data_IF_092678475514
#
_entry.id   IF_092678475514
#
_cell.length_a   1.000
_cell.length_b   1.000
_cell.length_c   1.000
_cell.angle_alpha   90.00
_cell.angle_beta   90.00
_cell.angle_gamma   90.00
#
_symmetry.space_group_name_H-M   'P 1'
#
loop_
_entity.id
_entity.type
_entity.pdbx_description
1 polymer ?
#
# COMPACT_ATOMS: atom_id res chain seq x y z
N UNK A 1 -1.74 27.59 0.33
CA UNK A 1 -1.51 26.25 -0.72
C UNK A 1 -3.07 26.19 -0.35
N UNK A 2 -3.73 25.53 -1.90
CA UNK A 2 -4.97 25.79 -1.72
C UNK A 2 -5.41 23.75 -1.44
N UNK A 3 -6.47 24.45 -0.31
CA UNK A 3 -7.12 23.09 -0.17
C UNK A 3 -8.05 22.59 -1.48
N UNK A 4 -7.43 20.86 -1.78
CA UNK A 4 -7.92 20.51 -2.84
C UNK A 4 -8.94 19.66 -2.16
N UNK A 5 -10.09 19.76 -2.34
CA UNK A 5 -11.72 18.94 -1.49
C UNK A 5 -11.41 17.80 -2.31
N UNK A 6 -10.49 16.92 -1.48
CA UNK A 6 -10.37 15.27 -1.85
C UNK A 6 -12.17 14.94 -1.90
N UNK A 7 -12.50 14.02 -2.87
CA UNK A 7 -14.07 13.67 -3.38
C UNK A 7 -13.97 12.41 -1.49
N UNK A 8 -14.95 12.63 -1.37
CA UNK A 8 -15.58 11.95 0.52
C UNK A 8 -15.47 10.24 -0.30
N UNK A 9 -15.63 10.13 -1.55
CA UNK A 9 -16.38 8.58 -1.99
C UNK A 9 -15.17 7.68 -2.19
N UNK A 10 -14.60 6.42 -1.51
CA UNK A 10 -13.65 5.64 -2.38
C UNK A 10 -13.49 5.19 -3.69
N UNK A 11 -12.51 5.52 -4.14
CA UNK A 11 -11.50 5.27 -5.39
C UNK A 11 -11.61 3.70 -5.74
N UNK A 12 -11.95 3.21 -6.35
CA UNK A 12 -11.30 1.94 -6.64
C UNK A 12 -12.26 0.32 -6.78
N UNK A 13 -11.89 -1.01 -6.89
CA UNK A 13 -13.01 -1.88 -7.29
C UNK A 13 -12.84 -3.18 -6.22
N UNK A 14 -13.86 -3.37 -5.75
CA UNK A 14 -13.60 -4.44 -4.66
C UNK A 14 -12.91 -5.82 -4.91
N UNK A 15 -11.91 -6.08 -4.36
CA UNK A 15 -11.17 -7.44 -4.80
C UNK A 15 -12.05 -8.62 -4.81
N UNK A 16 -11.99 -9.47 -5.34
CA UNK A 16 -12.66 -10.87 -5.56
C UNK A 16 -12.16 -12.12 -4.62
N UNK A 17 -12.23 -13.03 -4.42
CA UNK A 17 -12.05 -14.37 -3.43
C UNK A 17 -11.25 -14.24 -1.62
N UNK A 18 -11.44 -15.83 -1.19
CA UNK A 18 -11.18 -15.66 0.28
C UNK A 18 -9.87 -15.31 0.69
N UNK A 19 -9.45 -14.57 1.63
CA UNK A 19 -8.28 -14.08 2.00
C UNK A 19 -7.31 -15.12 2.67
N UNK A 20 -6.70 -16.46 1.81
CA UNK A 20 -5.29 -17.16 3.01
C UNK A 20 -4.80 -17.02 3.73
N UNK A 21 -4.52 -17.02 4.83
CA UNK A 21 -3.07 -16.81 5.76
C UNK A 21 -2.09 -16.95 4.98
N UNK A 22 -1.67 -16.28 5.80
CA UNK A 22 0.01 -15.69 5.22
C UNK A 22 0.44 -15.54 3.60
N UNK A 23 -0.92 -14.91 2.66
CA UNK A 23 -0.96 -15.04 1.35
C UNK A 23 0.07 -14.23 0.93
N UNK A 24 0.30 -12.82 2.13
CA UNK A 24 1.47 -11.75 1.15
C UNK A 24 2.48 -12.27 2.05
N UNK A 25 2.75 -13.13 2.77
CA UNK A 25 4.23 -13.13 3.40
C UNK A 25 5.66 -13.24 3.12
N UNK A 26 5.44 -13.49 1.73
CA UNK A 26 6.91 -13.61 0.84
C UNK A 26 7.23 -12.19 0.42
N UNK A 27 5.71 -11.18 0.47
CA UNK A 27 5.99 -9.51 0.22
C UNK A 27 6.35 -8.95 1.41
N UNK A 28 5.85 -9.45 2.81
CA UNK A 28 6.07 -9.09 3.47
C UNK A 28 7.68 -8.85 4.27
N UNK A 29 8.41 -10.65 3.91
CA UNK A 29 9.70 -10.80 4.17
C UNK A 29 10.44 -10.43 3.22
N UNK A 30 9.72 -10.14 1.69
CA UNK A 30 10.70 -8.83 1.03
C UNK A 30 11.38 -7.74 1.99
N UNK A 31 10.34 -7.12 2.05
CA UNK A 31 10.39 -5.70 2.35
C UNK A 31 11.11 -5.77 3.88
N UNK A 32 11.47 -6.51 4.71
CA UNK A 32 11.78 -6.62 5.54
C UNK A 32 13.05 -7.52 5.69
N UNK A 33 13.77 -7.85 4.66
CA UNK A 33 14.86 -7.92 3.71
C UNK A 33 15.56 -6.84 3.43
N UNK A 34 15.22 -6.28 2.16
CA UNK A 34 15.19 -5.39 1.21
C UNK A 34 15.04 -3.98 2.09
N UNK A 35 14.30 -3.41 3.06
CA UNK A 35 13.56 -2.57 3.13
C UNK A 35 13.68 -1.97 4.76
N UNK A 36 14.76 -2.57 5.47
CA UNK A 36 14.42 -2.82 6.65
C UNK A 36 14.88 -1.51 7.47
N UNK A 37 15.86 -0.54 6.83
CA UNK A 37 15.97 1.11 7.14
C UNK A 37 15.04 1.63 7.21
N UNK A 38 14.08 1.70 5.77
CA UNK A 38 12.31 2.39 5.77
C UNK A 38 11.41 1.45 7.13
N UNK A 39 11.23 0.65 7.24
CA UNK A 39 10.72 0.40 8.40
C UNK A 39 11.27 0.76 9.94
N UNK A 40 12.18 0.97 10.02
CA UNK A 40 12.87 1.47 11.21
C UNK A 40 13.51 3.32 11.12
N UNK A 41 13.28 3.63 9.98
CA UNK A 41 13.05 5.03 10.00
C UNK A 41 12.12 5.48 11.02
N UNK A 42 13.17 6.81 11.79
CA UNK A 42 13.00 7.49 12.76
C UNK A 42 12.69 9.07 12.84
N UNK A 43 13.61 9.81 11.70
CA UNK A 43 13.71 11.46 11.59
C UNK A 43 12.50 11.46 11.17
N UNK A 44 12.30 12.93 11.07
CA UNK A 44 11.54 14.06 10.37
C UNK A 44 10.10 13.07 10.61
N UNK A 45 9.62 13.30 9.35
CA UNK A 45 8.03 12.91 9.59
C UNK A 45 7.58 10.90 9.47
N UNK A 46 9.24 10.86 9.21
CA UNK A 46 9.08 9.45 9.25
C UNK A 46 8.79 8.73 10.63
N UNK A 47 8.92 9.43 11.51
CA UNK A 47 9.07 9.33 13.01
C UNK A 47 7.37 8.69 13.69
N UNK A 48 6.23 9.31 12.62
CA UNK A 48 5.31 8.97 12.89
C UNK A 48 4.26 8.57 11.83
N UNK A 49 5.01 8.27 10.69
CA UNK A 49 4.34 7.89 9.39
C UNK A 49 4.02 6.31 9.35
N UNK A 50 3.22 6.14 8.64
CA UNK A 50 2.29 4.60 7.98
C UNK A 50 2.49 3.93 7.14
N UNK A 51 2.63 2.26 7.68
CA UNK A 51 2.58 1.71 6.38
C UNK A 51 1.44 1.08 6.13
N UNK A 52 0.93 1.79 5.18
CA UNK A 52 -0.64 1.10 4.29
C UNK A 52 -0.64 0.52 3.45
N UNK A 53 -1.52 -0.63 3.77
CA UNK A 53 -2.01 -2.08 3.20
C UNK A 53 -3.75 -1.97 1.98
N UNK A 54 -3.50 -1.10 1.66
CA UNK A 54 -4.50 -0.75 0.35
C UNK A 54 -4.89 -1.96 0.33
N UNK A 55 -6.08 -1.97 -0.47
CA UNK A 55 -6.93 -3.37 -0.82
C UNK A 55 -7.04 -4.71 0.08
N UNK A 56 -7.20 -4.74 1.52
CA UNK A 56 -6.50 -6.22 2.45
C UNK A 56 -7.85 -7.08 2.07
N UNK A 57 -8.43 -6.86 1.21
CA UNK A 57 -9.50 -8.17 1.08
C UNK A 57 -10.77 -8.15 1.50
N UNK A 58 -11.02 -9.49 2.03
CA UNK A 58 -12.05 -9.90 3.04
C UNK A 58 -12.12 -9.90 4.45
N UNK A 59 -10.79 -10.36 4.81
CA UNK A 59 -10.95 -9.78 5.87
C UNK A 59 -9.50 -9.00 6.22
N UNK A 60 -9.45 -8.22 7.92
CA UNK A 60 -8.24 -7.73 8.35
C UNK A 60 -6.97 -8.68 8.32
N UNK A 61 -7.17 -9.86 8.01
CA UNK A 61 -5.49 -10.08 8.11
C UNK A 61 -4.05 -10.38 7.88
N UNK A 62 -4.37 -10.02 6.57
CA UNK A 62 -3.09 -9.44 5.68
C UNK A 62 -2.50 -8.32 6.14
N UNK A 63 -3.57 -7.40 6.87
CA UNK A 63 -3.18 -6.47 7.51
C UNK A 63 -2.26 -6.06 8.98
N UNK A 64 -2.97 -7.05 9.27
CA UNK A 64 -2.74 -7.68 10.52
C UNK A 64 -1.09 -8.47 10.45
N UNK A 65 -0.96 -9.24 9.75
CA UNK A 65 -0.06 -10.40 9.67
C UNK A 65 1.19 -9.61 9.06
N UNK A 66 0.91 -8.52 8.69
CA UNK A 66 2.10 -7.72 8.57
C UNK A 66 2.01 -7.18 9.61
N UNK A 67 1.48 -5.97 9.96
CA UNK A 67 1.58 -5.59 11.23
C UNK A 67 2.46 -6.52 12.56
N UNK A 68 2.07 -7.69 12.81
CA UNK A 68 2.48 -8.17 13.78
C UNK A 68 4.41 -8.54 12.77
N UNK A 69 4.64 -8.42 11.74
CA UNK A 69 5.51 -9.01 11.07
C UNK A 69 6.84 -7.73 11.54
N UNK A 70 6.42 -6.33 10.92
CA UNK A 70 7.07 -5.11 10.96
C UNK A 70 7.03 -4.62 12.11
N UNK A 71 6.34 -4.62 13.00
CA UNK A 71 6.70 -4.33 14.51
C UNK A 71 7.76 -5.17 15.25
N UNK A 72 8.07 -6.23 14.65
CA UNK A 72 9.65 -6.87 15.38
C UNK A 72 10.66 -6.22 14.96
N UNK A 73 10.91 -5.24 14.17
CA UNK A 73 11.37 -4.31 13.33
C UNK A 73 11.39 -2.82 14.17
N UNK A 74 10.01 -2.19 13.91
CA UNK A 74 9.37 -0.89 14.31
C UNK A 74 8.11 -1.61 15.46
N UNK A 75 8.93 -1.37 16.76
CA UNK A 75 7.69 -1.43 18.01
C UNK A 75 6.52 -0.65 18.13
N UNK A 76 6.68 0.50 17.28
CA UNK A 76 5.96 2.12 17.35
C UNK A 76 5.54 2.30 16.00
N UNK A 77 5.41 1.20 14.94
CA UNK A 77 4.73 1.51 13.28
C UNK A 77 3.49 1.56 13.68
N UNK A 78 3.17 2.21 13.12
CA UNK A 78 1.52 2.96 12.54
C UNK A 78 0.90 2.24 11.32
N UNK A 79 -0.17 1.37 11.69
CA UNK A 79 -0.70 0.47 10.05
C UNK A 79 -1.99 0.66 10.06
N UNK A 80 -1.77 0.97 8.27
CA UNK A 80 -3.62 1.65 8.20
C UNK A 80 -4.15 0.49 6.77
N UNK A 81 -4.97 -0.13 7.27
CA UNK A 81 -5.10 -1.11 6.50
C UNK A 81 -6.72 -0.51 5.85
N UNK A 82 -6.81 0.04 4.70
CA UNK A 82 -7.74 0.22 3.85
C UNK A 82 -8.19 -0.47 3.00
N UNK A 83 -9.79 -0.45 2.73
CA UNK A 83 -10.89 -1.02 1.80
C UNK A 83 -11.89 -0.30 1.28
N UNK A 84 -12.42 -0.42 -0.12
CA UNK A 84 -13.48 0.23 -0.46
C UNK A 84 -14.70 -0.17 -0.06
N UNK A 85 -14.96 -1.75 0.75
CA UNK A 85 -16.13 -1.92 1.04
C UNK A 85 -16.27 -1.87 2.64
N UNK A 86 -17.78 -1.50 2.55
CA UNK A 86 -18.05 -0.61 4.24
C UNK A 86 -17.63 -2.02 4.96
N UNK A 87 -18.74 -2.76 4.53
CA UNK A 87 -19.06 -4.15 5.43
C UNK A 87 -17.45 -4.65 6.01
N UNK A 88 -16.79 -4.78 4.99
CA UNK A 88 -15.48 -5.47 5.23
C UNK A 88 -14.35 -4.48 6.14
N UNK A 89 -14.55 -2.90 5.90
CA UNK A 89 -14.25 -2.30 7.01
C UNK A 89 -14.34 -2.17 8.81
N UNK A 90 -16.12 -2.33 8.12
CA UNK A 90 -16.79 -2.56 9.51
C UNK A 90 -16.08 -4.25 10.33
N UNK A 91 -16.36 -4.73 9.74
CA UNK A 91 -15.82 -6.39 9.85
C UNK A 91 -14.36 -6.27 10.49
N UNK A 92 -13.49 -5.01 9.80
CA UNK A 92 -12.23 -5.12 10.65
C UNK A 92 -12.00 -4.31 11.92
N UNK A 93 -12.90 -3.22 12.16
CA UNK A 93 -12.92 -2.41 13.56
C UNK A 93 -12.66 -3.41 15.05
N UNK A 94 -13.23 -4.48 14.95
CA UNK A 94 -12.79 -5.12 16.33
C UNK A 94 -11.35 -5.56 16.50
N UNK A 95 -10.52 -5.10 15.14
CA UNK A 95 -8.72 -5.75 15.24
C UNK A 95 -7.98 -4.53 15.47
N UNK A 96 -9.08 -3.47 15.23
CA UNK A 96 -8.06 -1.95 15.29
C UNK A 96 -7.80 -1.67 17.11
N UNK A 97 -6.39 -1.24 17.02
CA UNK A 97 -5.96 -0.38 18.57
C UNK A 97 -5.47 1.05 18.17
N UNK A 98 -4.33 1.34 19.33
CA UNK A 98 -4.11 2.30 18.93
C UNK A 98 -2.66 3.00 17.87
N UNK A 99 -2.10 2.04 17.83
CA UNK A 99 -1.16 1.71 15.99
C UNK A 99 -2.23 1.01 14.97
N UNK A 100 -3.23 0.57 15.23
CA UNK A 100 -3.64 -0.23 14.03
C UNK A 100 -4.65 0.17 13.44
N UNK A 101 -5.20 0.65 12.64
CA UNK A 101 -6.26 1.57 12.26
C UNK A 101 -6.37 0.88 10.83
N UNK A 102 -8.42 0.91 10.83
CA UNK A 102 -8.96 0.41 9.30
C UNK A 102 -9.82 1.47 9.18
N UNK A 103 -9.89 1.54 7.69
CA UNK A 103 -10.49 3.04 7.33
C UNK A 103 -11.53 2.86 5.52
N UNK A 104 -12.41 3.05 5.23
CA UNK A 104 -12.67 3.24 4.32
C UNK A 104 -12.17 4.50 3.27
N UNK A 105 -11.67 3.71 2.31
CA UNK A 105 -11.26 4.56 1.32
C UNK A 105 -10.68 3.96 0.07
N UNK A 106 -9.70 3.95 -1.47
CA UNK A 106 -9.35 3.54 -2.30
C UNK A 106 -8.07 3.87 -2.54
N UNK A 107 -7.67 4.47 -3.85
CA UNK A 107 -6.65 4.88 -4.47
C UNK A 107 -6.56 6.67 -3.72
N UNK A 108 -7.55 7.12 -3.57
CA UNK A 108 -7.93 8.37 -2.31
C UNK A 108 -7.50 7.93 -1.14
N UNK A 109 -6.15 7.53 -0.64
CA UNK A 109 -6.43 7.16 0.64
C UNK A 109 -6.72 8.21 1.84
N UNK A 110 -7.83 7.50 2.62
CA UNK A 110 -8.30 8.35 3.55
C UNK A 110 -7.02 8.45 4.82
N UNK A 111 -6.23 9.40 4.36
CA UNK A 111 -5.53 9.43 5.39
C UNK A 111 -5.91 11.14 6.48
N UNK A 112 -5.81 11.27 8.18
CA UNK A 112 -6.56 11.90 8.84
C UNK A 112 -5.13 13.17 8.58
N UNK A 113 -5.46 14.30 9.01
CA UNK A 113 -4.79 15.49 9.14
C UNK A 113 -3.21 15.51 10.21
N UNK A 114 -2.32 15.64 9.24
CA UNK A 114 -0.76 15.37 9.89
C UNK A 114 -0.43 14.07 9.87
N UNK A 115 -1.36 13.01 9.08
CA UNK A 115 -0.61 11.80 8.65
C UNK A 115 0.52 11.63 7.69
N UNK A 116 1.38 10.54 7.42
CA UNK A 116 2.19 10.90 6.36
C UNK A 116 2.33 8.90 6.32
N UNK A 117 2.87 8.93 5.08
CA UNK A 117 2.85 7.57 4.50
C UNK A 117 4.75 7.16 4.49
N UNK A 118 4.99 6.29 5.33
CA UNK A 118 6.17 5.83 4.55
C UNK A 118 5.94 4.75 3.22
N UNK A 119 5.68 3.43 3.35
CA UNK A 119 5.22 2.66 2.58
C UNK A 119 3.53 2.27 2.44
N UNK A 120 3.40 2.20 1.04
CA UNK A 120 2.04 1.59 0.53
C UNK A 120 2.55 -0.04 0.28
N UNK A 121 1.71 -0.91 0.34
CA UNK A 121 1.11 -1.97 -0.26
C UNK A 121 -0.07 -2.05 -0.85
N UNK A 122 0.26 -2.77 -2.07
CA UNK A 122 -1.19 -2.42 -2.61
C UNK A 122 -1.41 -4.21 -3.66
N UNK A 123 -1.60 -5.20 -3.13
CA UNK A 123 -1.58 -6.69 -4.38
C UNK A 123 -2.81 -6.96 -4.53
N UNK A 124 -2.82 -7.37 -5.74
CA UNK A 124 -4.57 -7.78 -6.41
C UNK A 124 -5.45 -6.48 -6.57
N UNK A 125 -4.87 -5.17 -6.72
CA UNK A 125 -6.05 -4.04 -6.26
C UNK A 125 -5.78 -3.20 -8.07
N UNK A 126 -4.51 -3.49 -8.19
CA UNK A 126 -4.30 -2.36 -9.66
C UNK A 126 -4.81 -3.44 -10.75
N UNK A 127 -4.72 -4.85 -11.16
CA UNK A 127 -5.00 -5.77 -11.86
C UNK A 127 -6.45 -5.34 -12.47
N UNK A 128 -7.33 -5.13 -11.76
CA UNK A 128 -8.35 -5.03 -12.44
C UNK A 128 -9.15 -3.55 -13.17
N UNK A 129 -7.83 -2.80 -13.64
CA UNK A 129 -8.16 -1.90 -13.91
C UNK A 129 -7.60 -1.73 -15.71
N UNK A 130 -8.23 -1.32 -16.85
CA UNK A 130 -7.51 -1.06 -17.93
C UNK A 130 -6.37 -0.39 -17.99
N UNK A 131 -5.28 -0.34 -18.63
CA UNK A 131 -4.19 0.30 -18.81
C UNK A 131 -4.30 2.14 -18.67
N UNK A 132 -5.47 2.50 -19.55
CA UNK A 132 -5.78 4.11 -19.23
C UNK A 132 -5.94 4.09 -17.75
N UNK A 133 -6.88 3.86 -17.22
CA UNK A 133 -7.06 3.91 -15.53
C UNK A 133 -5.92 4.19 -14.36
N UNK A 134 -4.80 2.95 -14.91
CA UNK A 134 -3.84 2.35 -13.92
C UNK A 134 -2.97 3.52 -13.75
N UNK A 135 -2.39 4.29 -14.35
CA UNK A 135 -1.80 5.46 -14.59
C UNK A 135 -2.00 6.49 -13.49
N UNK A 136 -2.90 6.86 -13.66
CA UNK A 136 -3.21 8.39 -13.25
C UNK A 136 -3.69 7.49 -11.41
N UNK A 137 -4.20 6.77 -11.41
CA UNK A 137 -4.31 6.07 -10.05
C UNK A 137 -3.31 5.36 -9.23
N UNK A 138 -2.56 5.17 -10.10
CA UNK A 138 -1.01 4.96 -9.67
C UNK A 138 0.00 6.35 -9.23
N UNK A 139 -0.07 7.65 -10.00
CA UNK A 139 0.55 8.44 -9.74
C UNK A 139 -0.05 8.70 -8.26
N UNK A 140 -1.22 8.89 -8.10
CA UNK A 140 -2.40 9.14 -6.92
C UNK A 140 -1.32 8.66 -5.83
N UNK A 141 -1.89 7.03 -5.81
CA UNK A 141 -0.47 6.43 -4.69
C UNK A 141 0.54 7.10 -4.68
N UNK A 142 1.27 7.26 -5.44
CA UNK A 142 2.46 7.74 -5.27
C UNK A 142 2.61 9.15 -4.53
N UNK A 143 1.79 10.35 -4.87
CA UNK A 143 1.81 11.44 -3.86
C UNK A 143 1.50 11.13 -2.73
N UNK A 144 1.14 10.19 -1.94
CA UNK A 144 0.82 10.01 -0.54
C UNK A 144 1.92 9.81 0.31
N UNK A 145 3.24 9.12 -0.88
CA UNK A 145 4.02 8.87 0.05
C UNK A 145 5.26 9.15 0.26
N UNK A 146 6.30 9.25 1.41
CA UNK A 146 7.05 10.51 1.46
C UNK A 146 8.20 10.32 0.48
N UNK A 147 8.89 11.45 0.67
CA UNK A 147 10.57 11.40 -0.16
C UNK A 147 11.04 10.20 0.72
N UNK A 148 11.69 9.41 -0.26
CA UNK A 148 12.47 8.19 0.38
C UNK A 148 11.75 7.41 0.40
N UNK A 149 10.51 7.18 1.05
CA UNK A 149 9.23 6.22 0.61
C UNK A 149 9.03 5.30 -0.13
N UNK A 150 8.49 4.48 -0.04
CA UNK A 150 8.62 2.91 -0.98
C UNK A 150 6.32 2.34 -1.19
N UNK A 151 6.20 2.39 -2.24
CA UNK A 151 4.97 1.84 -2.47
C UNK A 151 5.46 0.59 -3.54
N UNK A 152 4.78 -0.72 -3.24
CA UNK A 152 4.94 -2.01 -3.44
C UNK A 152 3.36 -2.58 -4.01
N UNK A 153 3.38 -2.74 -5.38
CA UNK A 153 2.22 -2.90 -5.94
C UNK A 153 2.60 -4.56 -6.82
N UNK A 154 1.46 -5.28 -6.67
CA UNK A 154 1.44 -6.39 -7.99
C UNK A 154 0.22 -7.44 -7.51
N UNK A 155 0.47 -8.59 -7.92
CA UNK A 155 -0.57 -9.25 -8.00
C UNK A 155 0.06 -10.89 -7.13
N UNK A 156 -0.66 -11.54 -6.74
CA UNK A 156 -0.10 -12.68 -5.89
C UNK A 156 -1.32 -13.91 -6.14
N UNK A 157 -0.89 -15.12 -5.79
CA UNK A 157 -1.91 -16.17 -5.97
C UNK A 157 -2.77 -16.23 -4.87
N UNK A 158 -3.73 -17.06 -4.40
CA UNK A 158 -4.71 -17.02 -3.68
C UNK A 158 -3.84 -17.71 -2.05
N UNK A 159 -2.58 -18.54 -2.37
CA UNK A 159 -1.98 -19.18 -1.42
C UNK A 159 -0.69 -18.37 -1.31
N UNK A 160 -0.36 -17.28 -2.11
CA UNK A 160 1.09 -16.79 -2.10
C UNK A 160 2.04 -17.83 -2.77
N UNK A 161 2.15 -18.52 -3.29
CA UNK A 161 3.23 -19.02 -3.97
C UNK A 161 3.72 -18.71 -5.16
N UNK A 162 2.91 -17.59 -5.84
CA UNK A 162 3.74 -16.86 -7.05
C UNK A 162 3.30 -15.62 -6.51
N UNK A 163 3.82 -14.98 -6.78
CA UNK A 163 3.81 -13.02 -6.96
C UNK A 163 4.57 -12.92 -7.84
N UNK A 164 4.37 -11.29 -8.54
CA UNK A 164 5.03 -10.27 -9.00
C UNK A 164 5.10 -9.48 -8.46
N UNK A 165 5.57 -8.23 -8.51
CA UNK A 165 5.34 -6.60 -8.04
C UNK A 165 6.32 -5.73 -8.77
N UNK A 166 5.80 -4.63 -8.69
CA UNK A 166 6.50 -3.36 -9.14
C UNK A 166 6.67 -2.48 -8.03
N UNK A 167 8.14 -1.98 -7.80
CA UNK A 167 8.77 -0.92 -6.56
C UNK A 167 8.61 0.14 -7.01
N UNK A 168 8.29 1.37 -6.50
CA UNK A 168 8.91 2.51 -6.89
C UNK A 168 8.99 3.16 -5.48
N UNK A 169 10.23 3.65 -5.73
CA UNK A 169 10.89 4.90 -4.63
C UNK A 169 10.26 6.40 -5.15
N UNK A 170 9.96 7.35 -3.66
CA UNK A 170 9.97 8.42 -4.18
C UNK A 170 11.38 8.67 -3.77
N UNK A 171 12.00 9.92 -5.17
CA UNK A 171 12.89 10.41 -4.62
C UNK A 171 13.05 11.42 -3.78
N UNK A 172 14.00 11.68 -2.70
CA UNK A 172 14.66 12.70 -1.61
C UNK A 172 14.00 14.43 -2.31
N UNK A 173 14.30 14.47 -3.74
CA UNK A 173 13.44 15.42 -4.39
C UNK A 173 12.46 16.04 -4.14
N UNK A 174 11.28 15.42 -4.49
CA UNK A 174 10.11 14.75 -4.18
C UNK A 174 9.54 14.44 -5.83
N UNK A 175 10.22 14.62 -6.42
CA UNK A 175 10.20 13.97 -8.29
C UNK A 175 9.90 12.43 -8.09
N UNK A 176 8.67 11.61 -9.27
CA UNK A 176 8.91 10.69 -9.46
C UNK A 176 9.80 10.17 -10.52
N UNK A 177 10.74 9.49 -10.32
CA UNK A 177 11.56 8.52 -11.66
C UNK A 177 11.17 8.24 -12.09
N UNK A 178 10.36 8.15 -13.06
CA UNK A 178 9.84 7.31 -14.24
C UNK A 178 11.45 6.68 -15.12
N UNK A 179 11.47 5.69 -14.54
CA UNK A 179 12.59 4.78 -16.13
C UNK A 179 11.82 4.24 -16.99
N UNK A 180 11.09 5.14 -17.91
CA UNK A 180 10.78 3.83 -18.44
C UNK A 180 11.19 4.95 -19.86
N UNK A 181 12.45 3.93 -20.34
CA UNK A 181 13.05 3.69 -21.44
C UNK A 181 11.91 3.49 -22.50
N UNK A 182 11.24 3.97 -23.56
CA UNK A 182 10.10 3.12 -24.72
C UNK A 182 11.34 2.48 -25.22
N UNK A 183 11.08 0.93 -25.20
CA UNK A 183 11.13 -0.05 -25.34
C UNK A 183 10.59 -0.06 -26.90
N UNK A 184 11.54 0.71 -27.80
CA UNK A 184 11.24 -0.05 -29.00
C UNK A 184 10.42 -1.21 -29.21
N UNK A 185 9.61 -1.64 -30.03
CA UNK A 185 8.92 -2.98 -30.55
C UNK A 185 10.01 -3.67 -31.46
N UNK A 186 11.53 -4.02 -31.16
CA UNK A 186 12.14 -5.01 -31.78
C UNK A 186 11.56 -6.57 -31.60
N UNK A 187 10.94 -6.65 -33.07
CA UNK A 187 10.66 -8.61 -32.83
C UNK A 187 11.46 -9.17 -32.30
N UNK A 188 10.65 -9.80 -31.16
CA UNK A 188 11.09 -11.07 -30.30
C UNK A 188 10.80 -12.56 -31.40
N UNK A 189 11.37 -13.12 -31.94
CA UNK A 189 11.40 -14.58 -31.82
C UNK A 189 12.07 -15.44 -30.27
#
# INVERSE_FOLDING_TARGET
>A
MAHVRVSKKPEGQPTRGKTAANRLRRVDNFILLYEPSLLSRMDGWFTDSLFVDLGYGFDARTTLESAARFRRVNPSLKILGVEIDKERVEAALPFADDQTFFRLGGFNLPLQEGEHVRLIRAFNVLRQYGEKDFAPSYERLAEYVLPGGLMIEGTSTPYGQLWAANLARKLESGKLEKRIEEVETGEWR
#
